data_IF_642384315724
#
_entry.id   IF_642384315724
#
_cell.length_a   1.000
_cell.length_b   1.000
_cell.length_c   1.000
_cell.angle_alpha   90.00
_cell.angle_beta   90.00
_cell.angle_gamma   90.00
#
_symmetry.space_group_name_H-M   'P 1'
#
loop_
_entity.id
_entity.type
_entity.pdbx_description
1 polymer ?
#
# COMPACT_ATOMS: atom_id res chain seq x y z
N UNK A 1 30.57 54.45 42.08
CA UNK A 1 31.01 53.04 42.29
C UNK A 1 29.66 52.62 41.22
N UNK A 2 29.90 51.57 39.78
CA UNK A 2 28.88 51.32 39.08
C UNK A 2 28.81 49.91 39.33
N UNK A 3 28.08 49.15 39.92
CA UNK A 3 27.52 47.96 39.96
C UNK A 3 27.21 47.09 38.51
N UNK A 4 28.09 46.43 37.62
CA UNK A 4 27.46 45.77 36.91
C UNK A 4 26.48 44.76 37.01
N UNK A 5 25.23 44.22 36.50
CA UNK A 5 24.28 43.15 36.69
C UNK A 5 24.49 42.03 35.36
N UNK A 6 25.49 41.27 35.71
CA UNK A 6 25.19 39.75 35.52
C UNK A 6 23.75 39.15 34.90
N UNK A 7 23.37 39.81 33.81
CA UNK A 7 22.12 38.67 33.43
C UNK A 7 22.67 37.75 32.78
N UNK A 8 22.29 36.18 33.60
CA UNK A 8 22.90 34.62 32.79
C UNK A 8 21.42 34.31 32.08
N UNK A 9 21.68 34.09 30.65
CA UNK A 9 20.96 33.62 29.98
C UNK A 9 20.62 31.90 30.43
N UNK A 10 19.87 31.86 30.70
CA UNK A 10 19.60 30.30 30.30
C UNK A 10 19.26 29.56 29.46
N UNK A 11 20.04 28.63 28.91
CA UNK A 11 19.32 28.14 27.78
C UNK A 11 19.01 26.73 28.13
N UNK A 12 17.94 26.97 28.27
CA UNK A 12 16.67 25.64 27.91
C UNK A 12 16.79 24.72 26.91
N UNK A 13 18.05 23.73 26.77
CA UNK A 13 18.16 22.72 26.06
C UNK A 13 16.97 21.69 26.16
N UNK A 14 15.65 21.96 25.53
CA UNK A 14 14.58 21.21 25.30
C UNK A 14 14.76 20.49 24.34
N UNK A 15 15.51 19.04 24.62
CA UNK A 15 15.01 17.66 23.98
C UNK A 15 13.81 17.46 23.55
N UNK A 16 13.88 17.44 22.32
CA UNK A 16 12.01 17.28 21.63
C UNK A 16 12.26 15.53 21.85
N UNK A 17 11.28 14.87 22.27
CA UNK A 17 10.98 13.66 22.52
C UNK A 17 11.22 13.15 20.88
N UNK A 18 12.34 11.97 20.56
CA UNK A 18 12.24 11.57 19.50
C UNK A 18 10.85 10.73 19.08
N UNK A 19 10.06 11.23 18.24
CA UNK A 19 8.39 10.14 18.00
C UNK A 19 9.52 9.03 17.29
N UNK A 20 9.62 8.25 18.42
CA UNK A 20 9.79 6.37 17.69
C UNK A 20 8.70 6.45 16.25
N UNK A 21 9.30 6.59 15.54
CA UNK A 21 8.58 6.31 14.21
C UNK A 21 8.27 4.89 14.18
N UNK A 22 6.89 4.65 14.64
CA UNK A 22 6.12 3.37 14.51
C UNK A 22 6.01 3.16 13.12
N UNK A 23 6.92 1.62 12.64
CA UNK A 23 7.48 1.03 11.77
C UNK A 23 5.51 0.82 10.97
N UNK A 24 5.74 1.78 10.29
CA UNK A 24 4.09 1.43 9.22
C UNK A 24 4.75 0.25 8.32
N UNK A 25 3.61 -0.82 8.50
CA UNK A 25 4.06 -2.36 8.61
C UNK A 25 2.71 -2.37 7.75
N UNK A 26 2.81 -3.67 6.92
CA UNK A 26 2.08 -4.39 6.18
C UNK A 26 1.81 -5.86 6.38
N UNK A 27 0.51 -6.32 6.10
CA UNK A 27 0.36 -7.71 6.15
C UNK A 27 -0.55 -8.26 5.01
N UNK A 28 -0.22 -9.70 4.31
CA UNK A 28 -0.46 -10.22 3.62
C UNK A 28 -2.05 -10.76 3.90
N UNK A 29 -2.70 -11.27 3.43
CA UNK A 29 -4.06 -11.96 3.42
C UNK A 29 -4.35 -12.85 2.40
N UNK A 30 -5.43 -13.96 2.84
CA UNK A 30 -5.88 -14.44 1.80
C UNK A 30 -4.53 -15.17 1.12
N UNK A 31 -5.05 -15.68 -0.55
CA UNK A 31 -3.67 -16.74 -1.00
C UNK A 31 -2.49 -15.34 -1.50
N UNK A 32 -2.44 -14.29 -1.19
CA UNK A 32 -1.10 -13.63 -1.69
C UNK A 32 -0.17 -13.92 -0.78
N UNK A 33 0.78 -14.28 -1.86
CA UNK A 33 2.61 -14.71 -1.92
C UNK A 33 3.22 -13.49 -2.48
N UNK A 34 4.98 -13.50 -1.72
CA UNK A 34 5.62 -12.77 -2.44
C UNK A 34 5.99 -13.49 -3.63
N UNK A 35 6.43 -12.41 -4.61
CA UNK A 35 7.22 -13.42 -6.19
C UNK A 35 8.42 -12.84 -6.28
N UNK A 36 9.15 -13.30 -7.48
CA UNK A 36 10.28 -12.41 -7.94
C UNK A 36 10.16 -12.57 -9.58
N UNK A 37 11.09 -11.72 -9.80
CA UNK A 37 11.40 -10.23 -9.48
C UNK A 37 9.92 -9.42 -9.75
N UNK A 38 9.97 -8.16 -8.88
CA UNK A 38 9.02 -7.46 -8.91
C UNK A 38 9.39 -6.07 -10.45
N UNK A 39 8.70 -4.99 -10.36
CA UNK A 39 9.25 -3.82 -10.99
C UNK A 39 10.37 -3.05 -10.63
N UNK A 40 11.38 -3.38 -11.52
CA UNK A 40 12.73 -2.98 -11.22
C UNK A 40 13.13 -3.33 -9.49
N UNK A 41 12.81 -4.14 -9.11
CA UNK A 41 13.18 -4.32 -7.93
C UNK A 41 13.20 -6.32 -7.68
N UNK A 42 13.14 -6.55 -6.51
CA UNK A 42 13.57 -8.03 -6.75
C UNK A 42 12.31 -8.10 -6.13
N UNK A 43 11.65 -8.09 -5.74
CA UNK A 43 10.75 -8.67 -4.89
C UNK A 43 9.05 -7.75 -5.25
N UNK A 44 8.23 -8.57 -5.52
CA UNK A 44 6.57 -8.21 -5.90
C UNK A 44 5.69 -8.76 -4.30
N UNK A 45 4.01 -8.64 -4.81
CA UNK A 45 3.56 -9.77 -3.87
C UNK A 45 2.59 -9.32 -5.08
N UNK A 46 2.02 -10.87 -4.98
CA UNK A 46 1.07 -11.79 -6.27
C UNK A 46 0.00 -11.65 -5.26
N UNK A 47 -1.44 -11.06 -6.24
CA UNK A 47 -2.81 -11.22 -5.58
C UNK A 47 -3.56 -12.16 -6.37
N UNK A 48 -3.92 -12.88 -6.06
CA UNK A 48 -4.72 -14.49 -7.11
C UNK A 48 -6.48 -14.29 -6.22
N UNK A 49 -7.23 -13.94 -7.32
CA UNK A 49 -8.75 -14.24 -6.56
C UNK A 49 -9.40 -15.31 -7.75
N UNK A 50 -10.23 -16.01 -7.50
CA UNK A 50 -11.51 -16.87 -8.04
C UNK A 50 -12.26 -17.24 -7.87
N UNK A 51 -13.42 -16.38 -8.20
CA UNK A 51 -14.68 -16.38 -7.96
C UNK A 51 -15.42 -18.17 -7.81
N UNK A 52 -15.31 -18.80 -8.77
CA UNK A 52 -15.76 -20.06 -8.49
C UNK A 52 -15.43 -20.96 -7.58
N UNK A 53 -14.00 -20.33 -6.58
CA UNK A 53 -13.96 -21.12 -5.02
C UNK A 53 -13.73 -20.08 -4.03
N UNK A 54 -13.99 -19.52 -4.04
CA UNK A 54 -14.14 -18.03 -3.17
C UNK A 54 -13.34 -17.73 -2.84
N UNK A 55 -11.62 -18.21 -3.35
CA UNK A 55 -10.33 -17.51 -2.92
C UNK A 55 -10.45 -15.60 -3.31
N UNK A 56 -9.69 -15.19 -2.60
CA UNK A 56 -9.27 -13.65 -2.79
C UNK A 56 -8.09 -13.54 -2.00
N UNK A 57 -7.44 -12.23 -2.28
CA UNK A 57 -6.27 -12.33 -1.21
C UNK A 57 -5.53 -10.43 -1.78
N UNK A 58 -5.17 -10.00 -0.83
CA UNK A 58 -4.81 -8.52 -0.37
C UNK A 58 -3.55 -8.43 0.69
N UNK A 59 -3.52 -7.03 0.56
CA UNK A 59 -2.44 -6.37 1.24
C UNK A 59 -2.96 -5.30 2.51
N UNK A 60 -3.26 -5.94 3.62
CA UNK A 60 -3.09 -4.57 4.89
C UNK A 60 -2.68 -3.69 5.21
N UNK A 61 -2.20 -2.58 5.19
CA UNK A 61 -1.38 -1.35 5.18
C UNK A 61 -1.99 -0.87 6.54
N UNK A 62 -0.58 -1.04 7.20
CA UNK A 62 -1.07 -0.35 9.04
C UNK A 62 -1.45 1.69 8.70
N UNK A 63 -2.68 1.50 9.60
CA UNK A 63 -3.10 2.99 9.57
C UNK A 63 -2.62 3.98 10.81
N UNK A 64 -2.16 4.87 10.28
CA UNK A 64 -1.53 5.46 12.00
C UNK A 64 -2.71 6.10 12.82
N UNK A 65 -2.52 6.25 14.01
CA UNK A 65 -3.66 6.22 14.73
C UNK A 65 -4.64 7.83 14.78
N UNK A 66 -5.69 7.73 14.52
CA UNK A 66 -6.49 9.48 14.25
C UNK A 66 -6.36 9.41 12.83
N UNK A 67 -5.61 9.04 11.82
CA UNK A 67 -5.31 9.65 10.55
C UNK A 67 -6.90 9.51 10.21
N UNK A 68 -7.30 10.75 9.82
CA UNK A 68 -8.34 11.15 9.12
C UNK A 68 -8.73 10.95 7.48
N UNK A 69 -10.04 10.44 7.33
CA UNK A 69 -10.17 10.97 5.45
C UNK A 69 -9.20 12.02 4.85
N UNK A 70 -9.19 13.61 5.87
CA UNK A 70 -8.95 14.69 5.30
C UNK A 70 -7.11 14.35 5.26
N UNK A 71 -6.73 13.60 5.48
CA UNK A 71 -5.21 13.60 5.51
C UNK A 71 -4.47 12.74 4.75
N UNK A 72 -5.73 11.59 4.36
CA UNK A 72 -5.94 10.88 3.42
C UNK A 72 -5.12 11.60 1.70
N UNK A 73 -4.19 11.33 1.45
CA UNK A 73 -3.65 12.21 0.05
C UNK A 73 -3.44 11.25 -1.27
N UNK A 74 -3.38 10.18 -0.93
CA UNK A 74 -1.96 9.48 -1.77
C UNK A 74 -2.38 8.13 -1.43
N UNK A 75 -3.10 7.58 -3.12
CA UNK A 75 -2.98 5.96 -2.73
C UNK A 75 -2.39 5.60 -4.74
N UNK A 76 -1.50 4.61 -4.47
CA UNK A 76 -1.06 4.46 -5.94
C UNK A 76 -0.14 3.01 -6.25
N UNK A 77 0.13 2.23 -7.09
CA UNK A 77 0.46 0.90 -7.01
C UNK A 77 1.07 0.78 -8.40
N UNK A 78 1.79 0.10 -8.49
CA UNK A 78 2.42 -0.89 -9.74
C UNK A 78 1.82 -1.74 -9.95
N UNK A 79 1.34 -2.24 -10.86
CA UNK A 79 0.65 -3.20 -11.02
C UNK A 79 0.90 -4.32 -12.08
N UNK A 80 1.14 -5.73 -12.90
CA UNK A 80 0.65 -5.97 -13.81
C UNK A 80 -0.01 -7.34 -13.74
N UNK A 81 -0.95 -7.62 -14.66
CA UNK A 81 -1.73 -8.66 -14.75
C UNK A 81 -0.91 -9.62 -14.91
N UNK A 82 -0.82 -11.24 -14.81
CA UNK A 82 -0.62 -12.29 -15.47
C UNK A 82 -1.22 -12.90 -15.90
N UNK A 83 -2.80 -13.11 -15.31
CA UNK A 83 -3.77 -13.48 -15.79
C UNK A 83 -4.81 -12.75 -15.39
N UNK A 84 -6.04 -12.53 -16.76
CA UNK A 84 -7.11 -12.05 -16.57
C UNK A 84 -6.76 -10.32 -16.63
N UNK A 85 -7.51 -9.64 -16.64
CA UNK A 85 -7.55 -8.38 -16.47
C UNK A 85 -8.37 -7.79 -15.56
N UNK A 86 -8.04 -6.11 -15.15
CA UNK A 86 -9.12 -5.31 -13.75
C UNK A 86 -10.33 -5.90 -14.67
N UNK A 87 -11.23 -6.11 -13.65
CA UNK A 87 -12.70 -6.34 -13.92
C UNK A 87 -13.44 -6.42 -12.59
N UNK A 88 -14.79 -6.04 -12.66
CA UNK A 88 -16.08 -6.22 -12.08
C UNK A 88 -15.81 -5.05 -10.64
N UNK A 89 -14.41 -4.36 -11.00
CA UNK A 89 -13.66 -3.13 -9.36
C UNK A 89 -12.80 -3.95 -9.22
N UNK A 90 -11.88 -5.06 -9.44
CA UNK A 90 -11.03 -5.77 -9.16
C UNK A 90 -9.81 -5.71 -9.52
N UNK A 91 -8.42 -5.28 -9.27
CA UNK A 91 -8.33 -5.14 -7.70
C UNK A 91 -8.63 -3.59 -7.57
N UNK A 92 -8.36 -3.31 -6.03
CA UNK A 92 -9.05 -2.36 -5.52
C UNK A 92 -8.51 -2.25 -4.43
N UNK A 93 -8.09 -0.49 -3.89
CA UNK A 93 -8.17 0.01 -2.43
C UNK A 93 -9.24 -0.06 -1.69
N UNK A 94 -9.51 -0.46 -0.78
CA UNK A 94 -10.35 -0.52 0.51
C UNK A 94 -9.85 0.61 1.60
N UNK A 95 -11.14 1.75 2.14
CA UNK A 95 -10.52 2.77 3.39
C UNK A 95 -12.08 2.35 4.26
N UNK A 96 -11.50 1.88 5.08
CA UNK A 96 -12.55 1.76 6.26
C UNK A 96 -12.40 2.68 7.47
N UNK A 97 -13.25 3.40 7.32
CA UNK A 97 -13.78 4.74 8.62
C UNK A 97 -14.25 4.00 9.55
N UNK A 98 -14.26 4.34 10.98
CA UNK A 98 -14.54 3.95 11.94
C UNK A 98 -16.11 4.29 12.75
N UNK A 99 -17.11 4.76 11.97
CA UNK A 99 -18.26 4.99 11.97
C UNK A 99 -18.82 3.77 11.54
N UNK A 100 -17.95 2.70 10.39
CA UNK A 100 -18.71 1.35 9.99
C UNK A 100 -17.58 0.45 10.14
N UNK A 101 -16.94 -0.24 10.67
CA UNK A 101 -15.56 -1.23 10.16
C UNK A 101 -16.17 -2.31 9.46
N UNK A 102 -17.48 -2.54 9.16
CA UNK A 102 -17.88 -3.64 7.93
C UNK A 102 -17.93 -2.51 6.61
N UNK A 103 -17.35 -1.71 6.40
CA UNK A 103 -18.10 -0.79 5.11
C UNK A 103 -16.78 -0.69 4.46
N UNK A 104 -16.65 -0.43 3.19
CA UNK A 104 -15.25 0.62 2.64
C UNK A 104 -15.76 1.65 1.95
N UNK A 105 -14.81 2.76 1.36
CA UNK A 105 -14.91 3.10 0.23
C UNK A 105 -13.91 2.43 -0.52
N UNK A 106 -14.48 2.50 -1.75
CA UNK A 106 -13.89 1.44 -2.73
C UNK A 106 -13.04 2.30 -3.72
N UNK A 107 -11.65 2.23 -4.27
CA UNK A 107 -10.87 3.03 -5.32
C UNK A 107 -10.56 2.23 -5.81
N UNK A 108 -10.77 1.86 -7.51
CA UNK A 108 -10.62 1.23 -8.07
C UNK A 108 -9.23 1.47 -9.15
N UNK A 109 -8.63 0.36 -9.31
CA UNK A 109 -7.14 0.56 -10.24
C UNK A 109 -7.72 0.39 -11.40
N UNK A 110 -8.60 0.18 -11.97
CA UNK A 110 -9.13 0.07 -13.50
C UNK A 110 -9.53 1.30 -13.55
N UNK A 111 -8.94 1.75 -14.97
CA UNK A 111 -9.60 3.03 -15.36
C UNK A 111 -10.74 3.40 -15.32
N UNK A 112 -11.47 4.44 -15.10
CA UNK A 112 -13.03 4.71 -14.95
C UNK A 112 -13.59 4.82 -16.51
N UNK A 113 -14.53 4.43 -17.48
CA UNK A 113 -15.67 4.68 -16.26
C UNK A 113 -16.07 2.76 -16.00
N UNK A 114 -15.53 2.04 -16.47
CA UNK A 114 -15.75 0.60 -16.69
C UNK A 114 -14.80 -0.07 -15.64
N UNK A 115 -14.21 0.23 -15.36
CA UNK A 115 -12.97 -0.37 -14.36
C UNK A 115 -12.28 -1.57 -15.05
N UNK A 116 -12.36 -1.76 -16.34
CA UNK A 116 -12.09 -2.42 -16.87
C UNK A 116 -10.38 -1.93 -18.16
N UNK A 117 -9.67 -2.79 -18.87
CA UNK A 117 -9.34 -2.72 -20.11
C UNK A 117 -7.18 -2.18 -19.37
N UNK A 118 -7.48 -3.06 -18.01
CA UNK A 118 -5.79 -2.79 -17.51
C UNK A 118 -4.90 -3.35 -18.41
N UNK A 119 -3.65 -3.51 -19.10
CA UNK A 119 -2.28 -4.28 -19.61
C UNK A 119 -2.56 -5.53 -18.87
N UNK A 120 -1.87 -6.44 -20.07
CA UNK A 120 -1.73 -7.70 -19.69
C UNK A 120 0.29 -8.26 -19.80
N UNK A 121 0.82 -8.30 -18.62
CA UNK A 121 1.80 -8.51 -18.59
C UNK A 121 2.61 -7.68 -18.55
N UNK A 122 2.24 -6.24 -18.84
CA UNK A 122 3.21 -4.77 -18.44
C UNK A 122 3.07 -4.42 -16.86
N UNK A 123 4.08 -4.06 -16.81
CA UNK A 123 3.98 -3.17 -15.18
C UNK A 123 3.31 -1.91 -15.72
N UNK A 124 2.28 -1.41 -15.51
CA UNK A 124 1.47 -0.21 -15.15
C UNK A 124 1.79 0.83 -13.54
N UNK A 125 1.75 1.81 -13.48
CA UNK A 125 1.62 2.68 -12.16
C UNK A 125 -0.14 3.40 -12.81
N UNK A 126 -0.36 3.21 -11.26
CA UNK A 126 -2.06 3.61 -11.90
C UNK A 126 -2.04 5.13 -11.51
N UNK A 127 -0.71 6.09 -11.14
CA UNK A 127 -0.53 7.35 -10.66
C UNK A 127 -1.74 7.05 -9.00
N UNK A 128 -1.27 8.71 -8.92
CA UNK A 128 -2.12 8.78 -7.43
C UNK A 128 -4.16 8.67 -7.59
N UNK A 129 -4.43 8.13 -7.29
CA UNK A 129 -6.10 7.77 -7.55
C UNK A 129 -6.71 8.67 -6.53
N UNK A 130 -6.77 9.31 -5.45
CA UNK A 130 -6.80 10.25 -4.63
C UNK A 130 -6.48 11.46 -4.95
N UNK A 131 -6.61 11.99 -6.65
CA UNK A 131 -6.66 13.26 -6.79
C UNK A 131 -7.72 13.84 -6.69
N UNK A 132 -8.56 15.29 -6.02
CA UNK A 132 -9.88 15.85 -6.35
C UNK A 132 -10.81 15.28 -7.21
N UNK A 133 -10.02 15.26 -8.77
CA UNK A 133 -11.26 14.68 -9.42
C UNK A 133 -11.31 13.04 -9.46
N UNK A 134 -10.60 12.22 -9.03
CA UNK A 134 -9.96 10.81 -8.56
C UNK A 134 -11.85 10.13 -8.11
N UNK A 135 -12.03 9.63 -9.07
CA UNK A 135 -13.77 9.11 -8.85
C UNK A 135 -13.71 7.69 -7.56
N UNK A 136 -14.15 7.66 -6.50
CA UNK A 136 -14.33 6.48 -5.32
C UNK A 136 -15.98 5.80 -5.87
N UNK A 137 -15.72 4.77 -5.12
CA UNK A 137 -17.26 4.05 -4.49
C UNK A 137 -17.45 4.14 -3.14
N UNK A 138 -18.25 5.02 -2.94
CA UNK A 138 -18.45 5.12 -0.88
C UNK A 138 -19.77 4.78 -0.52
N UNK A 139 -20.65 3.96 -2.01
CA UNK A 139 -21.92 3.52 -1.34
C UNK A 139 -22.49 3.07 0.04
N UNK A 140 -20.81 2.06 0.09
CA UNK A 140 -21.58 1.32 1.46
C UNK A 140 -21.60 2.39 2.61
N UNK A 141 -20.92 3.74 2.84
CA UNK A 141 -21.54 4.72 3.71
C UNK A 141 -22.41 5.61 3.64
N UNK A 142 -23.32 5.30 2.55
CA UNK A 142 -24.28 6.06 1.99
C UNK A 142 -23.60 7.50 1.08
N UNK A 143 -22.83 7.32 0.53
CA UNK A 143 -22.16 8.37 -0.79
C UNK A 143 -22.60 8.14 -1.89
N UNK A 144 -21.79 8.57 -3.01
CA UNK A 144 -22.45 7.89 -4.05
C UNK A 144 -21.48 6.64 -4.91
N UNK A 145 -22.02 5.67 -5.73
CA UNK A 145 -20.99 5.15 -6.84
C UNK A 145 -20.41 6.50 -7.63
N UNK A 146 -19.59 6.33 -7.86
CA UNK A 146 -18.76 7.70 -9.07
C UNK A 146 -18.31 8.57 -8.39
N UNK A 147 -18.41 8.81 -7.34
CA UNK A 147 -18.04 10.38 -6.62
C UNK A 147 -16.96 10.60 -6.74
N UNK A 148 -16.42 11.99 -7.06
CA UNK A 148 -15.10 12.92 -6.99
C UNK A 148 -14.46 12.40 -5.67
N UNK A 149 -13.24 12.23 -5.45
CA UNK A 149 -12.44 11.97 -3.95
C UNK A 149 -12.85 13.47 -3.48
N UNK A 150 -12.80 14.69 -3.63
CA UNK A 150 -13.24 15.47 -2.91
C UNK A 150 -14.40 15.87 -2.31
N UNK A 151 -15.52 15.31 -3.06
CA UNK A 151 -16.69 15.23 -2.45
C UNK A 151 -16.86 14.04 -1.24
N UNK A 152 -16.37 12.69 -1.42
CA UNK A 152 -16.06 12.02 -0.03
C UNK A 152 -15.21 12.73 0.86
N UNK A 153 -14.33 13.37 0.62
CA UNK A 153 -13.36 13.81 1.98
C UNK A 153 -14.29 15.08 2.41
N UNK A 154 -14.95 15.68 1.48
CA UNK A 154 -16.09 16.45 2.28
C UNK A 154 -17.02 16.12 2.95
N UNK A 155 -17.69 14.76 2.23
CA UNK A 155 -18.73 14.17 3.11
C UNK A 155 -18.70 13.44 4.26
N UNK A 156 -17.83 12.56 4.59
CA UNK A 156 -16.83 12.00 5.97
C UNK A 156 -16.16 12.89 6.49
N UNK A 157 -16.30 13.65 6.30
CA UNK A 157 -14.86 14.96 6.80
C UNK A 157 -14.74 14.85 8.07
N UNK A 158 -13.99 14.64 8.86
CA UNK A 158 -13.20 14.29 10.33
C UNK A 158 -13.27 12.84 10.77
N UNK A 159 -13.88 11.98 9.76
CA UNK A 159 -13.75 10.51 10.14
C UNK A 159 -12.37 9.77 10.26
N UNK A 160 -12.13 9.29 11.00
CA UNK A 160 -10.99 8.30 11.23
C UNK A 160 -11.22 7.27 10.68
N UNK A 161 -10.09 7.39 9.61
CA UNK A 161 -9.46 5.68 9.27
C UNK A 161 -9.41 4.70 9.59
N UNK A 162 -9.49 3.58 10.12
CA UNK A 162 -9.29 2.63 10.75
C UNK A 162 -8.57 1.40 9.64
N UNK A 163 -8.76 1.33 8.69
CA UNK A 163 -8.08 0.58 7.58
C UNK A 163 -7.89 1.02 6.18
N UNK A 164 -6.93 0.51 5.39
CA UNK A 164 -6.42 0.59 4.50
C UNK A 164 -5.92 -0.85 3.66
N UNK A 165 -6.74 -1.01 2.91
CA UNK A 165 -6.21 -2.55 2.12
C UNK A 165 -6.49 -2.51 0.54
N UNK A 166 -5.74 -3.18 0.00
CA UNK A 166 -5.75 -3.84 -1.24
C UNK A 166 -5.86 -5.16 -1.53
N UNK A 167 -7.37 -5.10 -2.09
CA UNK A 167 -7.68 -6.45 -2.89
C UNK A 167 -7.68 -6.80 -3.52
N UNK A 168 -7.82 -8.12 -4.32
CA UNK A 168 -8.21 -8.72 -5.51
C UNK A 168 -9.27 -10.14 -4.96
N UNK A 169 -10.75 -9.45 -5.47
CA UNK A 169 -11.69 -10.04 -4.93
C UNK A 169 -12.62 -10.41 -6.00
N UNK A 170 -12.19 -10.74 -7.23
CA UNK A 170 -12.95 -10.93 -8.18
C UNK A 170 -14.39 -11.59 -8.20
N UNK A 171 -15.54 -10.91 -7.74
CA UNK A 171 -16.68 -11.52 -7.25
C UNK A 171 -17.66 -12.54 -7.86
N UNK A 172 -18.55 -13.50 -6.73
CA UNK A 172 -18.62 -14.86 -7.14
C UNK A 172 -19.46 -14.43 -9.14
N UNK A 173 -19.95 -13.48 -9.52
CA UNK A 173 -20.45 -12.87 -10.53
C UNK A 173 -19.79 -12.88 -11.93
N UNK A 174 -18.34 -13.01 -11.61
CA UNK A 174 -17.22 -12.67 -12.81
C UNK A 174 -16.97 -14.24 -13.64
N UNK A 175 -17.29 -15.17 -12.75
CA UNK A 175 -16.23 -16.50 -13.70
C UNK A 175 -14.74 -16.63 -13.89
N UNK A 176 -14.14 -15.63 -13.16
CA UNK A 176 -12.39 -15.42 -13.86
C UNK A 176 -11.74 -15.60 -12.06
N UNK A 177 -10.72 -16.31 -12.93
CA UNK A 177 -9.51 -16.16 -12.30
C UNK A 177 -8.79 -15.37 -12.60
N UNK A 178 -8.43 -13.65 -11.18
CA UNK A 178 -7.23 -13.07 -11.68
C UNK A 178 -6.39 -13.26 -10.97
N UNK A 179 -4.89 -12.79 -12.16
CA UNK A 179 -3.94 -12.70 -11.04
C UNK A 179 -2.93 -11.42 -11.38
N UNK A 180 -3.12 -10.81 -10.58
CA UNK A 180 -2.35 -9.43 -10.58
C UNK A 180 -1.02 -9.98 -9.35
N UNK A 181 0.22 -8.89 -10.07
CA UNK A 181 1.44 -8.27 -9.58
C UNK A 181 1.24 -7.15 -8.54
N UNK A 182 1.83 -6.57 -7.60
CA UNK A 182 1.63 -5.30 -7.12
C UNK A 182 3.05 -5.13 -6.65
N UNK A 183 3.03 -4.06 -6.57
CA UNK A 183 4.73 -3.24 -6.25
C UNK A 183 4.96 -1.48 -6.16
N UNK A 184 5.42 -1.09 -5.54
CA UNK A 184 5.57 0.25 -4.97
C UNK A 184 4.55 0.81 -4.84
N UNK A 185 3.73 0.20 -3.88
CA UNK A 185 2.75 0.76 -3.66
C UNK A 185 2.89 1.96 -2.50
N UNK A 186 1.83 3.12 -2.86
CA UNK A 186 2.43 4.37 -2.09
C UNK A 186 0.72 4.51 -1.58
N UNK A 187 0.90 4.59 0.11
CA UNK A 187 -0.35 4.71 0.90
C UNK A 187 0.06 6.03 1.61
N UNK A 188 -0.42 7.43 1.58
CA UNK A 188 -0.18 8.61 2.21
C UNK A 188 1.07 8.81 2.31
N UNK A 189 1.90 8.80 1.22
CA UNK A 189 3.29 9.08 1.37
C UNK A 189 3.96 8.47 2.03
N UNK A 190 3.64 6.86 2.22
CA UNK A 190 4.58 5.90 2.55
C UNK A 190 4.64 4.80 1.99
N UNK A 191 6.00 4.60 0.66
CA UNK A 191 6.40 4.04 0.03
C UNK A 191 6.81 2.34 0.95
N UNK A 192 5.59 1.05 0.01
CA UNK A 192 5.29 -0.25 0.10
C UNK A 192 6.40 -1.05 -0.86
N UNK A 193 8.03 -0.79 -1.05
CA UNK A 193 8.20 -2.05 -2.26
C UNK A 193 8.57 -3.24 -2.27
N UNK A 194 8.03 -3.66 -0.87
CA UNK A 194 8.10 -5.33 -0.62
C UNK A 194 9.14 -6.25 -1.09
N UNK A 195 10.29 -5.18 -0.56
CA UNK A 195 11.45 -5.82 -0.73
C UNK A 195 12.41 -6.75 0.36
N UNK A 196 13.47 -7.69 0.02
CA UNK A 196 13.91 -8.12 1.18
C UNK A 196 14.32 -7.32 1.94
N UNK A 197 14.20 -7.77 3.34
CA UNK A 197 14.91 -7.17 4.28
C UNK A 197 15.69 -7.95 5.44
N UNK A 198 16.00 -8.82 5.40
CA UNK A 198 16.33 -9.83 6.41
C UNK A 198 17.51 -10.88 5.61
N UNK A 199 18.46 -11.04 6.75
CA UNK A 199 19.26 -12.24 6.17
C UNK A 199 18.71 -13.25 5.98
N UNK A 200 17.77 -13.44 6.53
CA UNK A 200 16.93 -15.08 6.30
C UNK A 200 16.49 -15.02 5.13
N UNK A 201 15.63 -14.29 4.34
CA UNK A 201 15.87 -13.84 3.17
C UNK A 201 17.04 -14.87 2.07
N UNK A 202 17.94 -14.37 2.77
CA UNK A 202 19.37 -15.01 2.00
C UNK A 202 19.12 -16.59 2.07
N UNK A 203 18.53 -17.36 2.88
CA UNK A 203 18.86 -18.57 3.00
C UNK A 203 18.04 -19.35 2.16
N UNK A 204 18.49 -20.75 1.71
CA UNK A 204 17.64 -22.01 1.08
C UNK A 204 17.95 -21.84 -0.68
N UNK A 205 18.93 -20.62 -0.44
CA UNK A 205 18.97 -20.56 -2.04
C UNK A 205 17.99 -19.06 -2.72
N UNK A 206 17.68 -18.49 -1.54
CA UNK A 206 17.16 -17.34 -1.83
C UNK A 206 17.96 -16.17 -2.27
N UNK A 207 19.50 -16.13 -1.67
CA UNK A 207 20.12 -15.16 -2.48
C UNK A 207 20.43 -14.97 -3.98
N UNK A 208 19.51 -15.87 -4.62
CA UNK A 208 19.45 -16.16 -6.00
C UNK A 208 18.27 -15.12 -6.83
N UNK A 209 17.47 -14.67 -5.87
CA UNK A 209 15.97 -14.06 -5.72
C UNK A 209 15.97 -11.92 -5.67
N UNK A 210 18.01 -12.23 -5.59
CA UNK A 210 18.31 -10.44 -5.75
C UNK A 210 18.91 -10.72 -6.91
N UNK A 211 18.07 -9.96 -8.15
CA UNK A 211 18.60 -9.55 -9.40
C UNK A 211 19.10 -8.16 -9.28
N UNK A 212 18.11 -7.29 -8.61
CA UNK A 212 18.48 -5.49 -8.35
C UNK A 212 18.91 -5.57 -7.21
N UNK A 213 19.14 -4.61 -7.34
CA UNK A 213 20.13 -3.89 -5.56
C UNK A 213 19.83 -4.14 -4.39
N UNK A 214 19.77 -4.82 -3.65
CA UNK A 214 21.49 -4.73 -3.59
C UNK A 214 22.24 -5.83 -4.31
N UNK A 215 21.57 -7.03 -4.59
CA UNK A 215 22.39 -7.89 -5.66
C UNK A 215 22.77 -7.42 -6.81
N UNK A 216 23.12 -8.71 -7.54
CA UNK A 216 22.88 -10.03 -7.26
C UNK A 216 24.25 -9.90 -6.68
N UNK A 217 24.36 -11.24 -5.60
CA UNK A 217 25.44 -11.95 -4.66
C UNK A 217 25.80 -12.43 -4.86
N UNK A 218 26.91 -13.22 -5.17
CA UNK A 218 27.87 -14.04 -5.59
C UNK A 218 26.94 -15.59 -5.02
N UNK A 219 27.03 -15.25 -3.82
CA UNK A 219 26.50 -16.62 -3.13
C UNK A 219 26.04 -16.30 -1.48
N UNK A 220 25.05 -17.65 -1.18
CA UNK A 220 24.62 -16.69 0.24
C UNK A 220 24.95 -16.20 1.36
N UNK A 221 26.39 -16.69 1.72
CA UNK A 221 27.54 -15.79 2.11
C UNK A 221 27.65 -14.56 2.44
N UNK A 222 27.70 -14.16 0.97
CA UNK A 222 27.75 -12.50 0.41
C UNK A 222 26.40 -11.84 1.05
N UNK A 223 25.08 -12.27 0.56
CA UNK A 223 24.18 -11.95 0.83
C UNK A 223 23.84 -11.48 2.39
N UNK A 224 24.12 -12.82 3.25
CA UNK A 224 24.14 -12.71 4.89
C UNK A 224 25.09 -11.82 4.88
N UNK A 225 26.27 -11.62 4.56
CA UNK A 225 26.91 -10.91 5.07
C UNK A 225 26.54 -9.17 5.23
N UNK A 226 25.44 -9.17 3.93
CA UNK A 226 24.93 -7.78 3.76
C UNK A 226 23.93 -7.16 4.86
N UNK A 227 23.15 -8.15 5.02
CA UNK A 227 21.83 -7.43 5.88
C UNK A 227 22.61 -8.15 7.54
N UNK A 228 23.85 -8.77 7.30
CA UNK A 228 24.19 -8.61 8.94
C UNK A 228 25.04 -7.08 9.41
N UNK A 229 24.96 -6.29 8.77
CA UNK A 229 25.78 -5.06 8.93
C UNK A 229 24.82 -4.13 8.45
N UNK A 230 23.83 -4.20 8.29
CA UNK A 230 22.61 -3.51 8.48
C UNK A 230 21.69 -3.37 9.78
#
# INVERSE_FOLDING_TARGET
MRRLAWIGVFLISGSLPALAAVGIGYSLFGDATYVSPGNNSNRAVQLISNANTGVYSGIDFAVPANLTINDLNTLSTDYKFTAASCALGSPRFGITLASNPNAAIFVYIGPPPNYTGCPLNVWANTGNLLTPAGFVDATQYGGAFYEPWAAAQAQFSGQVVTDIFLVSDNGPASGYSQTVLIDNTDVNATLYDYEFTSKDDCKDGGWKNFTFPPGPFKNQGQCVSYFAQQ
#
